data_IF_385630544198
#
_entry.id   IF_385630544198
#
_cell.length_a   1.000
_cell.length_b   1.000
_cell.length_c   1.000
_cell.angle_alpha   90.00
_cell.angle_beta   90.00
_cell.angle_gamma   90.00
#
_symmetry.space_group_name_H-M   'P 1'
#
loop_
_entity.id
_entity.type
_entity.pdbx_description
1 polymer ?
#
# COMPACT_ATOMS: atom_id res chain seq x y z
N UNK A 1 -39.38 13.90 12.73
CA UNK A 1 -39.60 15.16 11.50
C UNK A 1 -38.29 15.78 11.36
N UNK A 2 -37.93 15.66 10.03
CA UNK A 2 -36.90 16.01 9.22
C UNK A 2 -36.71 17.01 8.47
N UNK A 3 -36.78 18.17 8.70
CA UNK A 3 -36.79 19.51 7.99
C UNK A 3 -35.51 19.85 6.52
N UNK A 4 -35.37 19.12 6.15
CA UNK A 4 -34.55 19.24 4.81
C UNK A 4 -34.86 20.63 4.09
N UNK A 5 -34.18 21.46 4.09
CA UNK A 5 -34.74 23.02 3.34
C UNK A 5 -35.22 22.77 1.90
N UNK A 6 -36.41 23.01 1.26
CA UNK A 6 -36.25 22.70 0.15
C UNK A 6 -35.05 23.79 -0.94
N UNK A 7 -34.66 24.78 -0.17
CA UNK A 7 -33.99 25.27 -1.13
C UNK A 7 -32.45 24.30 -1.53
N UNK A 8 -31.83 23.36 -0.69
CA UNK A 8 -31.53 22.25 -0.97
C UNK A 8 -31.02 21.34 -1.73
N UNK A 9 -32.12 20.81 -1.64
CA UNK A 9 -33.17 19.89 -2.81
C UNK A 9 -32.64 20.68 -4.05
N UNK A 10 -33.11 21.70 -4.33
CA UNK A 10 -32.75 23.09 -5.64
C UNK A 10 -31.52 23.09 -6.11
N UNK A 11 -30.77 23.20 -5.01
CA UNK A 11 -29.39 23.14 -5.63
C UNK A 11 -28.64 21.81 -6.12
N UNK A 12 -29.13 20.76 -5.63
CA UNK A 12 -28.53 19.63 -5.53
C UNK A 12 -29.22 19.20 -7.32
N UNK A 13 -30.32 19.34 -7.38
CA UNK A 13 -31.24 19.10 -9.25
C UNK A 13 -30.32 20.17 -9.84
N UNK A 14 -30.23 21.50 -9.66
CA UNK A 14 -29.09 22.40 -10.46
C UNK A 14 -27.63 21.49 -10.35
N UNK A 15 -27.11 20.97 -9.93
CA UNK A 15 -25.86 20.79 -9.88
C UNK A 15 -25.96 19.38 -10.54
N UNK A 16 -27.18 18.41 -10.39
CA UNK A 16 -27.20 17.16 -11.84
C UNK A 16 -27.52 17.25 -12.89
N UNK A 17 -28.29 18.95 -12.91
CA UNK A 17 -28.31 18.93 -14.53
C UNK A 17 -27.37 19.59 -15.43
N UNK A 18 -26.49 20.59 -14.47
CA UNK A 18 -24.89 20.80 -15.06
C UNK A 18 -23.98 19.62 -15.45
N UNK A 19 -23.79 18.52 -14.66
CA UNK A 19 -23.12 17.56 -14.85
C UNK A 19 -23.34 17.14 -16.23
N UNK A 20 -24.86 16.66 -16.29
CA UNK A 20 -25.74 16.12 -17.54
C UNK A 20 -25.57 16.69 -18.90
N UNK A 21 -25.46 17.92 -18.76
CA UNK A 21 -25.63 18.75 -19.99
C UNK A 21 -24.17 19.29 -20.53
N UNK A 22 -23.23 19.43 -19.78
CA UNK A 22 -21.56 19.59 -20.48
C UNK A 22 -21.04 18.98 -21.29
N UNK A 23 -21.13 19.34 -22.34
CA UNK A 23 -20.23 18.41 -23.59
C UNK A 23 -18.96 18.44 -23.23
N UNK A 24 -18.21 17.46 -22.40
CA UNK A 24 -16.46 17.57 -22.77
C UNK A 24 -15.61 17.55 -24.13
N UNK A 25 -15.14 18.32 -24.38
CA UNK A 25 -14.53 18.28 -25.10
C UNK A 25 -13.25 18.93 -24.89
N UNK A 26 -12.96 17.62 -25.10
CA UNK A 26 -10.91 17.11 -24.42
C UNK A 26 -10.02 17.40 -25.12
N UNK A 27 -9.39 18.73 -25.80
CA UNK A 27 -8.26 19.35 -25.85
C UNK A 27 -7.43 19.08 -25.14
N UNK A 28 -6.55 17.67 -25.51
CA UNK A 28 -5.46 17.15 -24.78
C UNK A 28 -4.19 17.31 -25.32
N UNK A 29 -4.04 17.97 -26.63
CA UNK A 29 -2.76 18.68 -26.84
C UNK A 29 -2.13 19.52 -26.68
N UNK A 30 -3.11 20.58 -26.49
CA UNK A 30 -2.42 21.59 -25.64
C UNK A 30 -1.89 22.01 -24.35
N UNK A 31 -3.05 21.02 -23.51
CA UNK A 31 -2.03 21.04 -22.23
C UNK A 31 -0.77 20.03 -21.90
N UNK A 32 -0.50 19.55 -22.77
CA UNK A 32 1.12 18.98 -22.86
C UNK A 32 2.04 19.89 -23.51
N UNK A 33 1.96 20.82 -24.16
CA UNK A 33 3.00 21.68 -24.83
C UNK A 33 3.48 22.93 -23.88
N UNK A 34 2.77 23.37 -23.14
CA UNK A 34 3.08 24.69 -22.32
C UNK A 34 3.83 24.35 -21.14
N UNK A 35 4.03 22.92 -20.72
CA UNK A 35 4.87 22.62 -19.58
C UNK A 35 6.70 22.58 -19.75
N UNK A 36 6.42 22.23 -20.94
CA UNK A 36 8.14 22.38 -21.60
C UNK A 36 8.54 23.63 -21.88
N UNK A 37 7.95 24.66 -22.40
CA UNK A 37 8.62 25.81 -22.38
C UNK A 37 9.38 26.87 -21.39
N UNK A 38 8.46 26.81 -20.44
CA UNK A 38 8.83 27.20 -18.84
C UNK A 38 10.42 26.90 -18.36
N UNK A 39 10.67 26.44 -18.35
CA UNK A 39 12.06 25.05 -17.91
C UNK A 39 13.23 25.58 -18.40
N UNK A 40 13.39 26.64 -19.79
CA UNK A 40 14.71 26.70 -20.07
C UNK A 40 15.39 28.05 -19.85
N UNK A 41 15.03 28.98 -19.08
CA UNK A 41 15.79 29.99 -18.62
C UNK A 41 15.72 30.79 -17.03
N UNK A 42 16.79 29.72 -17.01
CA UNK A 42 17.87 30.74 -15.69
C UNK A 42 19.31 30.60 -16.10
N UNK A 43 19.90 31.68 -16.33
CA UNK A 43 21.49 31.99 -16.56
C UNK A 43 22.07 32.08 -14.33
N UNK A 44 23.05 31.89 -14.37
CA UNK A 44 23.73 31.68 -13.07
C UNK A 44 24.76 32.85 -12.95
N UNK A 45 24.43 33.82 -12.02
CA UNK A 45 25.54 34.87 -11.92
C UNK A 45 26.68 34.37 -11.00
N UNK A 46 27.95 34.48 -11.20
CA UNK A 46 29.04 34.98 -10.50
C UNK A 46 29.03 36.40 -10.00
N UNK A 47 29.78 36.22 -9.13
CA UNK A 47 30.68 37.15 -8.73
C UNK A 47 31.54 37.14 -7.63
N UNK A 48 32.57 37.63 -7.07
CA UNK A 48 33.54 36.94 -6.81
C UNK A 48 34.21 38.18 -5.42
N UNK A 49 35.05 37.64 -4.45
CA UNK A 49 36.16 38.16 -3.63
C UNK A 49 35.58 38.73 -2.11
N UNK A 50 36.05 38.43 -0.95
CA UNK A 50 37.44 38.44 -0.71
C UNK A 50 37.90 37.65 0.31
N UNK A 51 39.06 37.24 0.85
CA UNK A 51 39.87 37.04 1.46
C UNK A 51 39.42 37.12 3.46
N UNK A 52 40.24 35.81 3.62
CA UNK A 52 41.31 35.88 4.82
C UNK A 52 40.75 35.81 6.34
N UNK A 53 41.23 34.51 7.30
CA UNK A 53 41.82 34.30 8.29
C UNK A 53 41.51 35.00 9.31
N UNK A 54 40.89 34.01 10.60
CA UNK A 54 41.33 33.35 11.79
C UNK A 54 41.46 32.25 12.35
N UNK A 55 42.20 31.63 12.76
CA UNK A 55 41.99 30.37 12.98
C UNK A 55 42.56 30.50 14.92
N UNK A 56 42.13 29.47 15.07
CA UNK A 56 42.51 29.41 16.39
C UNK A 56 42.06 30.22 18.13
N UNK A 57 41.78 29.24 18.89
CA UNK A 57 41.56 29.13 20.58
C UNK A 57 40.65 30.05 21.20
N UNK A 58 39.11 29.29 21.87
CA UNK A 58 40.48 29.03 23.55
C UNK A 58 39.45 27.52 23.87
N UNK A 59 40.13 26.70 24.21
CA UNK A 59 40.14 25.57 24.94
C UNK A 59 39.72 25.53 26.08
N UNK A 60 39.00 24.50 27.07
CA UNK A 60 38.37 24.20 28.25
C UNK A 60 38.17 25.46 29.24
N UNK A 61 36.86 25.11 29.74
CA UNK A 61 37.00 24.90 31.68
C UNK A 61 35.52 24.21 31.76
N UNK A 62 35.57 23.11 32.47
CA UNK A 62 34.83 22.28 33.23
C UNK A 62 32.89 22.56 33.39
N UNK A 63 32.04 21.39 33.04
CA UNK A 63 31.78 20.22 33.84
C UNK A 63 30.30 20.27 35.01
N UNK A 64 30.05 19.16 34.37
CA UNK A 64 28.80 19.24 35.24
C UNK A 64 27.73 19.91 34.74
N UNK A 65 26.59 18.96 34.50
CA UNK A 65 25.33 18.88 33.80
C UNK A 65 25.51 17.52 33.13
N UNK A 66 24.94 16.42 33.87
CA UNK A 66 24.52 15.09 32.49
C UNK A 66 22.77 15.19 33.14
N UNK A 67 22.26 15.57 31.69
CA UNK A 67 20.72 14.80 31.59
C UNK A 67 20.82 15.24 29.72
N UNK A 68 19.98 13.87 28.98
CA UNK A 68 19.70 14.21 27.87
C UNK A 68 20.32 14.84 26.88
N UNK A 69 21.29 13.10 26.17
CA UNK A 69 21.78 13.47 24.87
C UNK A 69 22.06 11.77 24.96
N UNK A 70 20.82 11.14 24.70
CA UNK A 70 20.34 9.81 24.30
C UNK A 70 20.35 9.69 22.92
N UNK A 71 21.52 10.45 22.05
CA UNK A 71 22.11 10.29 21.09
C UNK A 71 22.51 9.01 20.52
N UNK A 72 21.13 8.41 20.54
CA UNK A 72 20.96 6.27 19.97
C UNK A 72 21.90 6.51 18.47
N UNK A 73 23.49 6.83 18.78
CA UNK A 73 24.50 6.64 17.44
C UNK A 73 24.37 4.90 17.19
N UNK A 74 23.36 4.91 16.38
CA UNK A 74 23.11 3.79 15.83
C UNK A 74 24.24 3.74 14.44
N UNK A 75 25.80 3.81 14.83
CA UNK A 75 26.88 3.15 14.13
C UNK A 75 27.30 2.19 14.53
N UNK A 76 27.49 0.98 14.00
CA UNK A 76 28.08 -0.48 13.60
C UNK A 76 28.14 -1.30 14.92
N UNK A 77 27.40 -2.62 14.42
CA UNK A 77 28.32 -3.55 13.86
C UNK A 77 28.01 -4.19 12.58
N UNK A 78 28.33 -3.94 11.52
CA UNK A 78 28.77 -4.38 10.22
C UNK A 78 29.71 -4.98 10.60
N UNK A 79 29.33 -6.31 10.41
CA UNK A 79 31.17 -7.45 10.49
C UNK A 79 32.24 -7.07 9.60
N UNK A 80 33.24 -6.67 9.40
CA UNK A 80 33.74 -7.05 8.78
C UNK A 80 33.54 -7.86 7.26
N UNK A 81 32.94 -9.16 7.20
CA UNK A 81 32.48 -10.31 6.29
C UNK A 81 31.30 -9.20 5.61
N UNK A 82 30.53 -8.38 6.04
CA UNK A 82 29.23 -7.53 4.85
C UNK A 82 29.87 -6.60 4.42
N UNK A 83 31.27 -5.92 5.16
CA UNK A 83 31.97 -4.48 4.11
C UNK A 83 32.41 -5.21 3.10
N UNK A 84 32.81 -6.53 3.46
CA UNK A 84 33.60 -7.19 1.78
C UNK A 84 32.50 -7.37 1.00
N UNK A 85 31.54 -7.48 0.73
CA UNK A 85 30.58 -7.55 -0.39
C UNK A 85 29.89 -6.59 -1.00
N UNK A 86 30.13 -5.36 -0.25
CA UNK A 86 29.62 -3.89 -0.65
C UNK A 86 30.32 -3.79 -2.38
N UNK A 87 30.84 -4.32 -3.04
CA UNK A 87 31.58 -3.88 -4.65
C UNK A 87 30.75 -4.73 -5.19
N UNK A 88 30.34 -3.99 -6.10
CA UNK A 88 29.54 -4.12 -7.43
C UNK A 88 28.52 -5.20 -7.74
N UNK A 89 27.21 -4.86 -7.28
CA UNK A 89 26.07 -4.92 -8.00
C UNK A 89 25.37 -4.07 -8.77
N UNK A 90 25.65 -4.02 -9.65
CA UNK A 90 24.68 -2.99 -10.78
C UNK A 90 23.42 -2.73 -9.92
N UNK A 91 22.88 -1.45 -9.58
CA UNK A 91 21.37 -1.43 -9.34
C UNK A 91 20.72 -1.16 -10.43
N UNK A 92 19.83 -2.33 -10.23
CA UNK A 92 18.52 -2.22 -10.95
C UNK A 92 17.46 -1.00 -10.43
N UNK A 93 17.20 -0.66 -11.72
CA UNK A 93 16.34 0.50 -12.00
C UNK A 93 14.95 -0.24 -11.23
N UNK A 94 14.74 0.54 -9.45
CA UNK A 94 13.59 -0.17 -8.80
C UNK A 94 12.47 -1.32 -9.34
N UNK A 95 13.07 -2.34 -8.84
CA UNK A 95 12.03 -3.19 -8.44
C UNK A 95 10.38 -2.82 -8.66
N UNK A 96 10.20 -2.16 -8.12
CA UNK A 96 8.60 -1.49 -7.54
C UNK A 96 7.93 -0.83 -8.76
N UNK A 97 8.75 -0.33 -9.76
CA UNK A 97 8.37 0.41 -11.30
C UNK A 97 7.72 -0.59 -12.18
N UNK A 98 8.40 -2.03 -11.81
CA UNK A 98 7.70 -3.36 -12.50
C UNK A 98 6.75 -4.06 -12.04
N UNK A 99 6.42 -3.79 -10.75
CA UNK A 99 5.10 -4.30 -9.96
C UNK A 99 3.67 -3.62 -11.34
N UNK A 100 2.75 -4.01 -11.16
CA UNK A 100 1.35 -4.30 -11.17
C UNK A 100 0.55 -3.23 -10.10
N UNK A 101 1.28 -2.98 -8.99
CA UNK A 101 0.67 -2.37 -8.38
C UNK A 101 0.97 -0.80 -8.09
N UNK A 102 -0.16 0.08 -8.62
CA UNK A 102 -0.02 1.75 -8.62
C UNK A 102 0.44 2.51 -7.51
N UNK A 103 0.13 1.77 -6.34
CA UNK A 103 1.13 2.35 -5.23
C UNK A 103 2.44 2.20 -4.83
N UNK A 104 3.23 1.31 -5.70
CA UNK A 104 4.61 0.68 -5.31
C UNK A 104 4.91 1.52 -6.87
N UNK A 105 4.35 1.56 -7.63
CA UNK A 105 4.98 2.70 -8.82
C UNK A 105 5.06 3.75 -8.21
N UNK A 106 3.82 4.33 -7.39
CA UNK A 106 3.83 5.74 -7.10
C UNK A 106 5.03 6.35 -6.13
N UNK A 107 5.45 5.02 -5.84
CA UNK A 107 6.27 5.26 -4.14
C UNK A 107 7.72 5.13 -4.74
N UNK A 108 8.09 4.73 -5.83
CA UNK A 108 9.41 4.80 -6.47
C UNK A 108 9.36 6.09 -7.37
N UNK A 109 8.11 6.15 -8.22
CA UNK A 109 8.56 7.89 -8.89
C UNK A 109 8.56 9.09 -8.02
N UNK A 110 7.75 8.93 -6.79
CA UNK A 110 8.08 10.11 -5.38
C UNK A 110 9.04 9.98 -4.84
N UNK A 111 10.09 9.43 -4.82
CA UNK A 111 11.18 8.31 -4.14
C UNK A 111 10.71 8.29 -2.50
N UNK A 112 9.59 7.53 -2.56
CA UNK A 112 9.07 7.20 -1.33
C UNK A 112 9.45 5.73 -0.57
N UNK A 113 10.06 5.05 -1.44
CA UNK A 113 10.34 3.60 -0.99
C UNK A 113 11.76 3.99 -0.66
N UNK A 114 12.51 3.15 0.49
CA UNK A 114 13.65 2.72 0.45
C UNK A 114 14.35 1.86 0.03
N UNK A 115 15.69 2.31 -1.10
CA UNK A 115 16.85 1.08 -2.31
C UNK A 115 17.77 0.90 -0.85
N UNK A 116 17.87 -0.56 -0.68
CA UNK A 116 18.75 -1.35 -0.19
C UNK A 116 19.27 -2.41 -0.84
N UNK A 117 20.94 -1.72 -0.26
CA UNK A 117 21.96 -3.16 -0.91
C UNK A 117 22.33 -3.89 -0.01
N UNK A 118 21.34 -4.54 0.90
CA UNK A 118 21.54 -5.51 1.67
C UNK A 118 21.54 -6.90 0.99
N UNK A 119 23.21 -7.85 1.14
CA UNK A 119 23.10 -9.16 0.47
C UNK A 119 23.18 -9.90 1.51
N UNK A 120 23.11 -11.41 1.24
CA UNK A 120 23.52 -12.62 1.62
C UNK A 120 23.84 -13.24 0.72
N UNK A 121 24.98 -14.11 1.31
CA UNK A 121 25.17 -15.41 0.12
C UNK A 121 25.63 -16.70 1.16
N UNK A 122 24.88 -17.81 0.71
CA UNK A 122 25.25 -19.22 0.97
C UNK A 122 25.19 -20.06 -0.11
N UNK A 123 26.18 -20.88 -0.60
CA UNK A 123 26.81 -21.83 -0.91
C UNK A 123 26.60 -21.59 -2.27
N UNK A 124 27.52 -19.77 -2.32
CA UNK A 124 27.29 -19.70 -4.20
C UNK A 124 26.04 -18.92 -4.43
N UNK A 125 25.10 -19.08 -3.78
CA UNK A 125 23.46 -17.99 -4.00
C UNK A 125 23.40 -17.23 -3.42
N UNK A 126 23.26 -16.02 -4.13
CA UNK A 126 23.30 -14.29 -3.57
C UNK A 126 21.89 -13.81 -3.42
N UNK A 127 21.07 -13.87 -2.10
CA UNK A 127 20.28 -13.19 -2.40
C UNK A 127 20.40 -11.70 -1.66
N UNK A 128 19.86 -10.27 -2.65
CA UNK A 128 19.66 -9.03 -2.05
C UNK A 128 17.65 -8.22 -1.57
N UNK A 129 17.98 -8.02 -0.86
CA UNK A 129 16.89 -7.00 -0.01
C UNK A 129 17.01 -5.57 -1.09
N UNK A 130 16.18 -5.02 -1.59
CA UNK A 130 16.92 -4.30 -2.54
C UNK A 130 16.14 -3.12 -2.73
N UNK A 131 14.65 -3.20 -1.89
CA UNK A 131 14.06 -1.85 -2.16
C UNK A 131 12.69 -2.37 -0.75
N UNK A 132 12.65 -1.04 -0.22
CA UNK A 132 11.21 -1.58 1.23
C UNK A 132 10.56 -0.22 0.86
N UNK A 133 9.34 -0.54 1.53
CA UNK A 133 7.98 0.30 1.87
C UNK A 133 7.58 0.11 2.85
N UNK A 134 7.00 1.04 3.77
CA UNK A 134 5.75 0.92 4.84
C UNK A 134 5.27 1.97 5.05
N UNK A 135 4.41 2.02 4.75
CA UNK A 135 3.07 3.03 4.83
C UNK A 135 1.81 3.44 5.94
N UNK A 136 2.37 2.06 6.80
CA UNK A 136 1.09 2.34 7.94
C UNK A 136 0.13 1.46 7.68
N UNK A 137 0.04 1.04 6.03
CA UNK A 137 -1.35 0.07 6.03
C UNK A 137 -0.61 -1.03 4.92
N UNK A 138 0.58 -1.62 4.78
CA UNK A 138 1.32 -2.58 4.26
C UNK A 138 3.12 -2.26 4.17
N UNK A 139 3.14 -3.58 4.30
CA UNK A 139 5.25 -3.90 4.41
C UNK A 139 5.13 -3.94 2.95
N UNK A 140 5.80 -3.68 2.22
CA UNK A 140 6.46 -4.39 1.08
C UNK A 140 7.58 -4.46 0.89
N UNK A 141 8.31 -5.44 0.28
CA UNK A 141 9.54 -5.64 0.32
C UNK A 141 10.28 -6.41 -0.91
N UNK A 142 11.14 -5.54 -2.03
CA UNK A 142 11.32 -6.21 -2.87
C UNK A 142 13.32 -6.96 -2.42
N UNK A 143 13.31 -8.20 -3.04
CA UNK A 143 13.96 -9.29 -3.51
C UNK A 143 14.35 -9.62 -4.67
N UNK A 144 15.56 -9.95 -5.17
CA UNK A 144 15.98 -10.41 -6.08
C UNK A 144 17.44 -10.77 -5.79
N UNK A 145 17.91 -12.04 -6.96
CA UNK A 145 19.52 -12.13 -7.01
C UNK A 145 19.73 -12.09 -8.27
N UNK A 146 21.68 -11.87 -8.02
CA UNK A 146 21.98 -11.63 -9.16
C UNK A 146 21.98 -12.56 -10.32
N UNK A 147 21.74 -11.95 -11.92
CA UNK A 147 21.65 -12.96 -12.63
C UNK A 147 23.24 -13.53 -12.78
N UNK A 148 23.27 -14.57 -13.52
CA UNK A 148 24.53 -15.65 -13.65
C UNK A 148 24.25 -15.39 -15.25
N UNK A 149 25.51 -15.18 -15.75
CA UNK A 149 25.53 -15.32 -17.44
C UNK A 149 25.57 -17.03 -18.05
N UNK A 150 24.71 -17.05 -18.49
CA UNK A 150 24.57 -18.51 -18.93
C UNK A 150 23.35 -19.67 -18.18
N UNK A 151 22.95 -19.14 -16.85
CA UNK A 151 21.79 -19.60 -16.00
C UNK A 151 20.39 -19.17 -16.59
N UNK A 152 19.84 -20.08 -18.03
CA UNK A 152 18.69 -19.93 -18.02
C UNK A 152 17.57 -20.77 -17.37
N UNK A 153 17.21 -20.23 -16.06
CA UNK A 153 16.27 -21.76 -15.49
C UNK A 153 14.46 -21.03 -15.38
N UNK A 154 13.71 -21.82 -16.27
CA UNK A 154 12.61 -21.75 -16.24
C UNK A 154 11.73 -21.60 -14.63
N UNK A 155 12.92 -22.14 -13.52
CA UNK A 155 12.19 -21.72 -12.45
C UNK A 155 12.72 -20.08 -12.01
N UNK A 156 11.35 -19.80 -11.20
CA UNK A 156 11.77 -18.42 -11.02
C UNK A 156 11.81 -18.29 -9.34
N UNK A 157 12.57 -17.13 -9.02
CA UNK A 157 12.86 -17.29 -7.40
C UNK A 157 11.93 -17.49 -6.77
N UNK A 158 10.62 -16.89 -6.66
CA UNK A 158 9.47 -16.92 -6.05
C UNK A 158 9.35 -18.65 -6.04
N UNK A 159 9.52 -19.46 -7.53
CA UNK A 159 9.49 -21.20 -7.26
C UNK A 159 10.37 -21.86 -6.09
N UNK A 160 11.83 -21.00 -6.22
CA UNK A 160 12.90 -21.83 -5.31
C UNK A 160 12.46 -21.23 -3.91
N UNK A 161 12.08 -20.72 -3.04
CA UNK A 161 11.41 -20.16 -2.15
C UNK A 161 11.00 -20.87 -1.25
N UNK A 162 11.33 -21.81 -0.54
CA UNK A 162 10.59 -22.60 0.16
C UNK A 162 9.90 -22.28 1.54
N UNK A 163 10.38 -21.62 1.80
CA UNK A 163 9.81 -20.92 3.26
C UNK A 163 10.08 -19.53 3.51
N UNK A 164 9.15 -18.76 4.43
CA UNK A 164 9.37 -17.11 4.51
C UNK A 164 8.87 -16.54 5.76
N UNK A 165 9.47 -16.06 6.74
CA UNK A 165 9.15 -15.95 7.55
C UNK A 165 9.98 -13.88 8.11
N UNK A 166 9.01 -13.51 9.07
CA UNK A 166 8.90 -12.28 9.63
C UNK A 166 8.84 -12.61 11.18
N UNK A 167 10.00 -11.31 11.87
CA UNK A 167 10.29 -11.07 12.74
C UNK A 167 9.86 -9.39 13.17
N UNK A 168 8.88 -9.22 13.72
CA UNK A 168 9.00 -7.71 14.08
C UNK A 168 9.70 -7.16 15.22
N UNK A 169 10.78 -6.46 15.57
CA UNK A 169 11.87 -5.92 16.79
C UNK A 169 12.28 -7.56 17.15
N UNK A 170 12.44 -8.63 16.58
CA UNK A 170 12.83 -9.75 17.12
C UNK A 170 11.81 -10.48 17.80
N UNK A 171 10.42 -10.32 17.38
CA UNK A 171 9.25 -10.85 18.51
C UNK A 171 8.75 -11.77 17.19
N UNK A 172 8.22 -12.83 16.92
CA UNK A 172 7.35 -13.74 16.65
C UNK A 172 6.23 -13.10 15.87
N UNK A 173 5.76 -12.21 14.40
CA UNK A 173 4.24 -12.01 14.42
C UNK A 173 3.06 -12.96 15.11
N UNK A 174 2.42 -12.51 15.91
CA UNK A 174 0.80 -13.55 16.11
C UNK A 174 -0.11 -13.54 14.58
N UNK A 175 -0.04 -14.84 14.07
CA UNK A 175 0.12 -15.11 13.08
C UNK A 175 -1.95 -14.68 13.14
N UNK A 176 -2.82 -14.70 14.33
CA UNK A 176 -4.20 -14.11 13.97
C UNK A 176 -4.30 -12.65 13.99
N UNK A 177 -3.04 -11.67 14.01
CA UNK A 177 -2.87 -10.11 14.05
C UNK A 177 -2.46 -9.73 12.34
N UNK A 178 -1.98 -10.98 11.41
CA UNK A 178 -1.04 -10.29 10.39
C UNK A 178 -1.88 -10.92 9.51
N UNK A 179 -1.76 -10.23 8.57
CA UNK A 179 -2.88 -10.66 7.27
C UNK A 179 -1.92 -11.97 6.08
N UNK A 180 -1.32 -12.62 6.66
CA UNK A 180 -0.37 -13.23 5.78
C UNK A 180 0.52 -12.74 4.81
N UNK A 181 1.56 -13.64 4.22
CA UNK A 181 2.76 -12.89 3.25
C UNK A 181 1.97 -12.86 1.86
N UNK A 182 1.85 -11.70 1.22
CA UNK A 182 1.11 -12.13 -0.20
C UNK A 182 2.56 -12.07 -1.16
N UNK A 183 2.98 -12.70 -1.85
CA UNK A 183 3.93 -12.63 -2.77
C UNK A 183 3.25 -12.14 -4.47
N UNK A 184 4.06 -11.19 -4.89
CA UNK A 184 4.06 -11.19 -6.20
C UNK A 184 5.31 -11.14 -7.24
N UNK A 185 5.33 -12.44 -8.40
CA UNK A 185 5.47 -12.18 -9.79
C UNK A 185 6.16 -11.15 -9.70
N UNK A 186 7.55 -10.76 -10.06
CA UNK A 186 7.61 -9.75 -11.01
C UNK A 186 7.71 -10.20 -12.42
N UNK A 187 8.57 -9.32 -13.61
CA UNK A 187 8.21 -9.54 -15.49
C UNK A 187 9.40 -10.19 -15.42
N UNK A 188 10.98 -10.15 -13.69
CA UNK A 188 12.23 -10.93 -14.02
C UNK A 188 12.04 -12.34 -13.06
N UNK A 189 12.43 -13.08 -13.49
CA UNK A 189 12.51 -14.90 -12.88
C UNK A 189 13.11 -14.60 -11.76
N UNK A 190 14.21 -13.71 -11.70
CA UNK A 190 15.35 -13.74 -10.70
C UNK A 190 14.51 -12.31 -9.42
N UNK A 191 13.50 -12.27 -9.27
CA UNK A 191 12.93 -11.29 -8.56
C UNK A 191 11.48 -11.57 -8.14
N UNK A 192 11.23 -10.73 -6.55
CA UNK A 192 9.92 -11.17 -6.46
C UNK A 192 9.65 -10.12 -5.06
N UNK A 193 8.43 -9.77 -4.70
CA UNK A 193 7.77 -8.68 -4.05
C UNK A 193 6.94 -9.33 -2.93
N UNK A 194 7.40 -9.66 -1.67
CA UNK A 194 6.28 -9.43 -0.60
C UNK A 194 5.56 -8.27 -0.02
N UNK A 195 4.46 -8.72 0.21
CA UNK A 195 3.63 -8.10 0.58
C UNK A 195 2.81 -8.49 2.60
N UNK A 196 3.14 -7.72 3.04
CA UNK A 196 2.05 -8.26 4.52
C UNK A 196 1.77 -7.18 5.23
N UNK A 197 0.69 -7.33 6.10
CA UNK A 197 -0.03 -5.71 7.09
C UNK A 197 -0.05 -6.42 8.19
N UNK A 198 -0.25 -5.32 9.31
CA UNK A 198 -1.11 -5.34 10.18
C UNK A 198 -2.44 -5.80 10.46
N UNK A 199 -3.36 -6.51 10.75
CA UNK A 199 -5.17 -6.47 10.99
C UNK A 199 -5.40 -5.17 12.03
N UNK A 200 -5.30 -4.33 11.97
CA UNK A 200 -5.44 -3.43 12.85
C UNK A 200 -7.05 -2.96 12.43
N UNK A 201 -6.96 -2.99 11.56
CA UNK A 201 -8.49 -2.50 11.25
C UNK A 201 -9.72 -3.78 11.38
N UNK A 202 -9.01 -5.05 11.61
CA UNK A 202 -9.52 -6.22 12.29
C UNK A 202 -9.64 -6.66 13.24
N UNK A 203 -8.96 -5.65 14.19
CA UNK A 203 -8.94 -6.10 15.56
C UNK A 203 -7.40 -7.13 15.85
N UNK A 204 -6.63 -6.72 15.24
CA UNK A 204 -5.38 -6.99 15.61
C UNK A 204 -4.48 -5.40 16.08
N UNK A 205 -3.21 -5.52 16.87
CA UNK A 205 -2.20 -4.56 17.00
C UNK A 205 -1.72 -4.04 15.86
N UNK A 206 -1.78 -2.53 15.22
CA UNK A 206 -1.26 -2.03 14.78
C UNK A 206 0.51 -2.41 14.82
N UNK A 207 1.05 -2.28 13.66
CA UNK A 207 2.83 -2.05 13.47
C UNK A 207 3.24 -0.40 14.12
N UNK A 208 4.65 -0.86 14.68
CA UNK A 208 4.50 0.64 15.01
C UNK A 208 5.11 1.38 13.97
N UNK A 209 5.57 2.65 13.86
CA UNK A 209 5.71 3.34 12.92
C UNK A 209 7.30 3.29 12.36
N UNK A 210 7.87 2.93 13.11
CA UNK A 210 9.74 2.58 13.51
C UNK A 210 9.52 1.14 13.90
N UNK A 211 10.31 0.33 13.26
CA UNK A 211 10.38 -1.11 13.92
C UNK A 211 11.89 -1.67 12.71
N UNK A 212 12.61 -2.78 13.56
CA UNK A 212 13.48 -3.42 12.72
C UNK A 212 12.80 -4.95 12.49
N UNK A 213 12.53 -5.18 11.06
CA UNK A 213 11.88 -6.16 10.48
C UNK A 213 12.97 -7.30 10.11
N UNK A 214 13.44 -8.48 10.71
CA UNK A 214 13.77 -9.77 10.56
C UNK A 214 13.24 -10.33 9.36
N UNK A 215 13.44 -10.21 8.22
CA UNK A 215 12.89 -11.17 6.89
C UNK A 215 14.11 -12.55 7.29
N UNK A 216 13.31 -13.72 7.38
CA UNK A 216 14.02 -15.16 7.34
C UNK A 216 13.32 -15.56 6.06
N UNK A 217 14.18 -15.96 5.05
CA UNK A 217 13.97 -16.72 3.88
C UNK A 217 14.58 -18.29 3.62
N UNK A 218 14.26 -19.62 2.92
CA UNK A 218 15.07 -20.66 2.91
C UNK A 218 14.51 -20.92 1.46
N UNK A 219 15.82 -21.31 0.75
CA UNK A 219 16.17 -21.42 -0.78
C UNK A 219 16.09 -22.77 -1.11
N UNK A 220 15.37 -23.76 -1.75
CA UNK A 220 15.47 -24.88 -2.10
C UNK A 220 16.99 -25.38 -2.45
N UNK A 221 17.33 -26.48 -1.66
CA UNK A 221 18.51 -26.50 -2.36
C UNK A 221 19.53 -26.12 -1.42
N UNK A 222 19.57 -24.71 -0.54
CA UNK A 222 20.51 -24.58 0.54
C UNK A 222 19.77 -24.77 1.68
N UNK A 223 20.95 -25.07 2.75
CA UNK A 223 21.15 -25.62 4.05
C UNK A 223 20.61 -24.54 4.72
N UNK A 224 21.17 -23.41 4.89
CA UNK A 224 21.29 -22.26 5.81
C UNK A 224 20.00 -21.49 5.00
N UNK A 225 19.07 -20.39 6.27
CA UNK A 225 18.39 -19.48 5.53
C UNK A 225 18.98 -18.39 5.94
N UNK A 226 18.57 -17.35 4.84
CA UNK A 226 18.98 -16.12 4.05
C UNK A 226 18.41 -14.90 4.92
N UNK A 227 18.84 -14.70 5.96
CA UNK A 227 18.76 -13.48 7.01
C UNK A 227 18.84 -12.64 7.08
N UNK A 228 18.17 -11.02 6.94
CA UNK A 228 18.32 -9.74 6.71
C UNK A 228 17.29 -9.08 7.73
N UNK A 229 18.44 -8.44 8.61
CA UNK A 229 17.97 -6.93 9.41
C UNK A 229 17.82 -5.77 8.29
N UNK A 230 16.31 -5.29 8.69
CA UNK A 230 15.98 -4.08 7.88
C UNK A 230 15.13 -3.54 8.39
N UNK A 231 16.02 -1.95 9.03
CA UNK A 231 15.14 -0.95 9.77
C UNK A 231 13.75 -0.48 8.72
N UNK A 232 13.07 -0.82 9.33
CA UNK A 232 11.38 -0.04 8.76
C UNK A 232 11.23 1.45 9.43
N UNK A 233 10.82 2.67 8.64
CA UNK A 233 9.90 3.96 8.79
C UNK A 233 8.86 4.04 8.31
N UNK A 234 7.75 4.33 8.68
CA UNK A 234 6.50 4.34 7.84
C UNK A 234 6.78 6.16 7.12
N UNK A 235 6.16 5.65 5.94
CA UNK A 235 6.11 7.29 5.18
C UNK A 235 4.79 7.88 5.93
N UNK A 236 4.08 7.06 6.50
CA UNK A 236 2.60 7.77 6.67
C UNK A 236 1.94 8.54 7.49
N UNK A 237 3.20 9.50 8.03
CA UNK A 237 2.95 10.86 8.80
C UNK A 237 1.97 11.75 8.47
N UNK A 238 1.64 11.91 6.92
CA UNK A 238 0.28 12.73 6.51
C UNK A 238 -0.70 12.10 5.95
N UNK A 239 -1.10 10.44 6.51
CA UNK A 239 -1.74 9.69 5.97
C UNK A 239 -3.42 10.66 6.32
N UNK A 240 -4.65 10.71 5.80
CA UNK A 240 -5.65 10.68 5.59
C UNK A 240 -6.64 9.88 6.68
N UNK A 241 -7.38 9.74 7.67
CA UNK A 241 -8.15 8.39 8.31
C UNK A 241 -9.49 8.84 8.27
N UNK A 242 -10.13 8.70 7.63
CA UNK A 242 -11.77 9.31 7.86
C UNK A 242 -12.67 7.79 8.27
N UNK A 243 -13.25 8.24 9.65
CA UNK A 243 -14.20 7.18 9.95
C UNK A 243 -15.88 7.56 10.26
N UNK A 244 -16.24 7.10 8.61
CA UNK A 244 -17.35 7.83 8.60
C UNK A 244 -18.43 7.21 9.48
N UNK A 245 -18.07 5.94 10.53
CA UNK A 245 -19.28 5.25 10.85
C UNK A 245 -20.52 5.16 9.89
N UNK A 246 -20.61 5.03 8.46
CA UNK A 246 -21.63 5.36 8.29
C UNK A 246 -22.38 3.54 8.37
N UNK A 247 -23.68 3.35 8.56
CA UNK A 247 -24.06 2.34 8.13
C UNK A 247 -25.24 2.05 7.49
N UNK A 248 -25.82 1.31 6.67
CA UNK A 248 -26.92 0.85 5.15
C UNK A 248 -27.54 -0.69 5.72
N UNK A 249 -28.66 -0.67 5.55
CA UNK A 249 -29.99 -2.21 5.31
C UNK A 249 -30.36 -2.18 4.24
N UNK A 250 -30.02 -3.50 3.78
CA UNK A 250 -30.91 -3.93 2.11
C UNK A 250 -31.24 -5.35 2.81
N UNK A 251 -32.52 -5.55 3.21
CA UNK A 251 -32.80 -7.11 3.60
C UNK A 251 -32.29 -7.34 5.09
N UNK A 252 -32.00 -8.51 5.26
CA UNK A 252 -31.31 -9.33 6.20
C UNK A 252 -29.85 -8.87 6.18
N UNK A 253 -29.60 -7.47 5.14
CA UNK A 253 -27.89 -7.28 5.42
C UNK A 253 -27.52 -6.04 5.77
N UNK A 254 -26.96 -5.46 7.04
CA UNK A 254 -26.11 -4.62 7.40
C UNK A 254 -25.03 -4.01 6.67
N UNK A 255 -24.70 -3.23 5.77
CA UNK A 255 -23.36 -2.90 5.42
C UNK A 255 -22.48 -1.71 6.29
N UNK A 256 -21.76 -1.84 6.41
CA UNK A 256 -20.78 -0.41 6.67
C UNK A 256 -19.81 -0.22 6.05
N UNK A 257 -19.14 1.34 6.22
CA UNK A 257 -17.52 1.46 5.94
C UNK A 257 -17.25 1.78 7.89
N UNK A 258 -16.09 1.21 7.86
CA UNK A 258 -15.82 1.57 9.83
C UNK A 258 -14.55 2.47 9.09
N UNK A 259 -13.90 2.10 7.86
CA UNK A 259 -13.00 3.12 7.59
C UNK A 259 -12.38 3.30 6.82
N UNK A 260 -11.63 4.27 6.08
CA UNK A 260 -10.98 4.94 4.70
C UNK A 260 -9.59 5.12 5.64
N UNK A 261 -8.44 5.16 5.20
CA UNK A 261 -7.15 5.65 4.76
C UNK A 261 -6.43 5.76 3.50
N UNK A 262 -6.31 6.93 3.09
CA UNK A 262 -5.71 7.38 2.12
C UNK A 262 -3.88 7.95 2.72
N UNK A 263 -3.22 6.91 2.04
CA UNK A 263 -1.73 7.04 2.33
C UNK A 263 -1.35 7.52 0.72
N UNK A 264 0.44 8.38 0.48
CA UNK A 264 0.66 8.48 -0.67
C UNK A 264 1.16 7.28 -1.59
N UNK A 265 0.78 5.93 -1.66
CA UNK A 265 0.83 4.81 -2.22
C UNK A 265 -0.20 3.61 -1.93
N UNK A 266 -1.14 4.22 -1.10
CA UNK A 266 -2.06 3.25 -0.88
C UNK A 266 -3.72 3.69 -0.31
N UNK A 267 -4.80 3.70 -0.78
CA UNK A 267 -5.94 3.69 -0.34
C UNK A 267 -6.81 2.43 0.01
N UNK A 268 -6.68 2.60 1.62
CA UNK A 268 -7.55 1.37 2.71
C UNK A 268 -8.54 1.51 3.02
N UNK A 269 -10.01 0.65 2.38
CA UNK A 269 -11.42 1.06 2.97
C UNK A 269 -11.86 -0.44 3.67
N UNK A 270 -11.91 -0.12 5.01
CA UNK A 270 -12.75 -0.95 5.84
C UNK A 270 -14.14 -1.07 5.69
N UNK A 271 -14.34 -2.13 5.28
CA UNK A 271 -15.83 -2.49 5.40
C UNK A 271 -16.11 -3.61 6.75
N UNK A 272 -17.63 -3.39 6.85
CA UNK A 272 -18.17 -4.65 7.79
C UNK A 272 -19.70 -4.74 6.93
N UNK A 273 -19.72 -6.25 7.04
CA UNK A 273 -20.93 -7.05 6.59
C UNK A 273 -21.64 -7.52 8.14
N UNK A 274 -22.62 -7.80 8.56
CA UNK A 274 -23.63 -8.63 9.40
C UNK A 274 -25.03 -8.88 8.61
N UNK A 275 -25.19 -10.02 9.21
CA UNK A 275 -26.53 -10.52 8.67
C UNK A 275 -27.58 -10.37 10.09
N UNK A 276 -28.69 -9.35 10.01
CA UNK A 276 -29.25 -9.15 10.75
C UNK A 276 -30.13 -10.40 11.77
N UNK A 277 -30.50 -11.46 10.93
CA UNK A 277 -31.00 -12.96 11.57
C UNK A 277 -30.16 -13.91 12.08
N UNK A 278 -28.60 -13.11 11.85
CA UNK A 278 -27.73 -14.00 12.41
C UNK A 278 -27.48 -15.59 11.96
N UNK A 279 -28.06 -15.66 11.01
CA UNK A 279 -27.59 -16.94 9.77
C UNK A 279 -25.96 -16.74 9.53
N UNK A 280 -25.77 -18.07 9.04
CA UNK A 280 -24.14 -17.97 8.90
C UNK A 280 -24.22 -17.89 7.31
N UNK A 281 -23.14 -16.98 7.28
CA UNK A 281 -22.82 -16.29 5.70
C UNK A 281 -21.98 -17.57 4.81
N UNK A 282 -22.84 -18.10 4.11
CA UNK A 282 -22.13 -19.69 3.25
C UNK A 282 -21.20 -19.04 2.18
N UNK A 283 -20.22 -19.13 2.36
CA UNK A 283 -19.29 -18.87 1.14
C UNK A 283 -19.09 -17.21 0.65
N UNK A 284 -18.45 -17.54 -0.47
CA UNK A 284 -17.88 -16.31 -1.16
C UNK A 284 -19.25 -15.44 -1.84
N UNK A 285 -20.00 -16.75 -2.29
CA UNK A 285 -21.39 -15.97 -2.90
C UNK A 285 -22.54 -14.67 -1.86
N UNK A 286 -22.03 -14.84 -0.71
CA UNK A 286 -22.96 -14.11 -0.24
C UNK A 286 -21.98 -12.79 0.59
N UNK A 287 -20.74 -12.41 -0.17
CA UNK A 287 -20.23 -11.43 0.34
C UNK A 287 -20.59 -10.56 -0.54
N UNK A 288 -20.67 -9.06 0.66
CA UNK A 288 -20.77 -7.75 -0.09
C UNK A 288 -19.14 -7.59 -1.00
N UNK A 289 -19.10 -7.22 -1.89
CA UNK A 289 -18.22 -6.57 -2.81
C UNK A 289 -18.34 -5.18 -3.11
N UNK A 290 -17.05 -4.07 -3.61
CA UNK A 290 -17.44 -2.56 -3.53
C UNK A 290 -16.63 -2.39 -4.99
N UNK A 291 -17.26 -1.03 -5.39
CA UNK A 291 -16.09 -0.40 -6.19
C UNK A 291 -16.42 0.85 -5.57
N UNK A 292 -15.43 1.96 -6.02
CA UNK A 292 -15.00 3.22 -5.42
C UNK A 292 -14.68 3.63 -6.44
N UNK A 293 -15.42 5.11 -6.04
CA UNK A 293 -15.46 5.86 -7.52
C UNK A 293 -15.14 7.53 -6.92
N UNK A 294 -13.71 8.27 -7.15
CA UNK A 294 -13.77 9.43 -7.39
C UNK A 294 -15.07 10.69 -7.25
N UNK A 295 -15.25 11.83 -6.90
CA UNK A 295 -16.14 12.72 -7.71
C UNK A 295 -15.89 13.27 -8.94
N UNK A 296 -15.21 12.86 -9.94
CA UNK A 296 -14.96 12.80 -11.23
C UNK A 296 -15.28 11.37 -11.92
N UNK A 297 -16.06 10.25 -10.96
CA UNK A 297 -16.45 9.10 -11.62
C UNK A 297 -15.30 7.99 -11.99
N UNK A 298 -14.19 8.40 -11.80
CA UNK A 298 -12.73 7.23 -11.70
C UNK A 298 -13.26 6.14 -10.90
N UNK A 299 -13.09 5.22 -11.56
CA UNK A 299 -13.37 4.08 -10.77
C UNK A 299 -11.56 3.71 -10.10
N UNK A 300 -11.40 3.67 -8.95
CA UNK A 300 -10.19 2.69 -8.54
C UNK A 300 -9.89 1.76 -8.75
N UNK A 301 -8.47 1.03 -8.77
CA UNK A 301 -8.38 -0.27 -9.62
C UNK A 301 -7.51 -0.56 -7.80
N UNK A 302 -8.14 -2.10 -8.12
CA UNK A 302 -7.83 -2.69 -6.77
C UNK A 302 -6.26 -3.38 -6.94
N UNK A 303 -5.82 -3.02 -5.62
CA UNK A 303 -4.04 -3.59 -5.64
C UNK A 303 -4.22 -4.98 -4.80
N UNK A 304 -4.61 -5.10 -3.28
CA UNK A 304 -4.70 -6.50 -2.74
C UNK A 304 -5.83 -6.20 -1.68
N UNK A 305 -6.19 -7.83 -1.46
CA UNK A 305 -7.24 -7.70 -0.14
C UNK A 305 -6.36 -7.93 1.26
N UNK A 306 -6.63 -6.97 2.05
CA UNK A 306 -6.35 -7.58 3.52
C UNK A 306 -7.44 -8.64 3.83
N UNK A 307 -6.60 -9.40 4.40
CA UNK A 307 -8.13 -11.03 4.80
C UNK A 307 -8.97 -10.22 6.08
N UNK A 308 -9.98 -11.12 5.73
CA UNK A 308 -10.87 -10.86 6.62
C UNK A 308 -11.12 -11.50 8.29
N UNK A 309 -12.06 -10.70 9.11
CA UNK A 309 -12.32 -11.60 10.45
C UNK A 309 -13.81 -11.70 10.55
N UNK A 310 -14.04 -12.76 11.11
CA UNK A 310 -15.06 -13.11 11.51
C UNK A 310 -15.20 -12.82 12.83
N UNK A 311 -16.93 -11.90 13.08
CA UNK A 311 -16.28 -11.23 14.74
C UNK A 311 -17.04 -12.46 15.90
N UNK A 312 -17.78 -12.91 15.07
CA UNK A 312 -19.20 -14.43 16.04
C UNK A 312 -18.55 -15.18 15.63
N UNK A 313 -19.05 -16.66 16.08
CA UNK A 313 -19.37 -18.11 15.82
C UNK A 313 -20.37 -17.91 14.73
N UNK A 314 -20.05 -18.72 13.22
CA UNK A 314 -20.56 -19.11 12.52
C UNK A 314 -20.90 -17.99 11.78
N UNK A 315 -19.56 -16.63 11.35
CA UNK A 315 -19.54 -16.19 10.47
C UNK A 315 -20.76 -15.42 9.61
N UNK A 316 -21.99 -15.17 10.72
CA UNK A 316 -22.81 -13.79 10.57
C UNK A 316 -22.65 -12.20 10.51
N UNK A 317 -21.40 -12.03 10.92
CA UNK A 317 -20.54 -10.31 11.39
C UNK A 317 -19.05 -10.93 10.65
N UNK A 318 -18.96 -10.31 9.25
CA UNK A 318 -17.56 -10.10 8.70
C UNK A 318 -16.94 -8.98 8.26
N UNK A 319 -15.68 -8.34 8.52
CA UNK A 319 -14.41 -6.74 8.75
C UNK A 319 -13.76 -7.79 7.68
N UNK A 320 -13.86 -6.80 6.68
CA UNK A 320 -13.07 -6.90 5.32
C UNK A 320 -12.32 -5.67 5.46
N UNK A 321 -10.57 -5.62 4.82
CA UNK A 321 -10.20 -4.56 4.33
C UNK A 321 -9.71 -4.59 2.21
N UNK A 322 -10.04 -3.62 2.23
CA UNK A 322 -10.00 -3.73 0.86
C UNK A 322 -8.67 -2.17 0.33
N UNK A 323 -7.46 -2.91 0.00
CA UNK A 323 -6.84 -2.13 -0.77
C UNK A 323 -7.04 -1.86 -2.15
N UNK A 324 -6.46 -0.46 -2.62
CA UNK A 324 -6.62 0.29 -3.62
C UNK A 324 -5.14 1.33 -3.98
N UNK A 325 -5.51 1.87 -5.43
CA UNK A 325 -4.65 2.83 -5.52
C UNK A 325 -4.91 4.08 -4.91
N UNK A 326 -3.43 4.83 -4.71
CA UNK A 326 -3.55 5.83 -4.29
C UNK A 326 -3.86 7.00 -5.09
N UNK A 327 -4.20 8.03 -4.47
CA UNK A 327 -4.44 9.68 -5.02
C UNK A 327 -3.31 10.17 -5.09
N UNK A 328 -2.95 10.87 -6.63
CA UNK A 328 -2.24 12.00 -6.81
C UNK A 328 -2.17 13.45 -5.87
N UNK A 329 -3.91 13.58 -5.83
CA UNK A 329 -4.80 14.50 -5.54
C UNK A 329 -5.85 14.32 -4.66
N UNK A 330 -5.52 14.60 -3.13
CA UNK A 330 -6.70 13.98 -2.47
C UNK A 330 -8.05 14.27 -3.12
N UNK A 331 -9.26 13.42 -3.18
CA UNK A 331 -10.56 13.98 -3.57
C UNK A 331 -11.28 14.49 -2.78
N UNK A 332 -12.30 15.29 -3.77
CA UNK A 332 -13.32 16.16 -2.46
C UNK A 332 -14.46 15.17 -2.09
N UNK A 333 -14.80 13.84 -2.85
CA UNK A 333 -15.52 12.81 -1.77
C UNK A 333 -14.95 11.37 -2.46
N UNK A 334 -15.45 10.46 -1.93
CA UNK A 334 -15.72 9.14 -2.61
C UNK A 334 -16.68 8.38 -2.62
N UNK A 335 -17.61 7.73 -3.81
CA UNK A 335 -19.02 7.02 -3.71
C UNK A 335 -18.20 5.91 -3.75
N UNK A 336 -18.44 4.73 -2.57
CA UNK A 336 -18.96 3.57 -2.63
C UNK A 336 -19.91 2.68 -2.93
N UNK A 337 -20.09 1.83 -3.83
CA UNK A 337 -21.02 1.43 -4.34
C UNK A 337 -21.22 -0.19 -4.38
N UNK A 338 -21.62 -0.70 -3.30
CA UNK A 338 -21.61 -2.12 -3.21
C UNK A 338 -22.53 -3.29 -4.01
N UNK A 339 -21.76 -4.20 -4.12
CA UNK A 339 -22.48 -4.98 -5.32
C UNK A 339 -22.14 -6.44 -4.96
N UNK A 340 -23.01 -7.56 -5.50
CA UNK A 340 -22.67 -9.29 -5.25
C UNK A 340 -22.09 -9.37 -7.12
N UNK A 341 -21.73 -10.76 -6.92
CA UNK A 341 -21.62 -11.66 -8.21
C UNK A 341 -22.58 -12.28 -8.70
N UNK A 342 -23.53 -12.47 -9.53
CA UNK A 342 -24.25 -13.40 -10.19
C UNK A 342 -23.23 -14.54 -10.36
N UNK A 343 -24.14 -15.33 -10.01
CA UNK A 343 -23.67 -16.86 -10.55
C UNK A 343 -24.37 -17.77 -11.05
N UNK A 344 -24.05 -18.71 -11.92
CA UNK A 344 -24.98 -19.87 -12.85
C UNK A 344 -24.96 -21.04 -11.54
N UNK A 345 -26.21 -21.25 -12.03
CA UNK A 345 -27.41 -22.56 -10.94
C UNK A 345 -26.49 -23.86 -11.19
N UNK A 346 -25.40 -24.13 -12.93
CA UNK A 346 -24.96 -25.13 -12.64
C UNK A 346 -23.65 -24.77 -13.67
N UNK A 347 -22.72 -25.25 -13.79
CA UNK A 347 -21.95 -25.85 -12.53
C UNK A 347 -21.99 -24.54 -11.29
N UNK A 348 -22.75 -25.18 -10.42
CA UNK A 348 -22.58 -24.32 -9.01
C UNK A 348 -21.43 -23.66 -8.49
N UNK A 349 -21.47 -22.69 -8.25
CA UNK A 349 -20.05 -21.68 -7.73
C UNK A 349 -19.52 -21.25 -8.49
N UNK A 350 -19.34 -21.09 -10.30
CA UNK A 350 -19.35 -20.49 -11.37
C UNK A 350 -19.60 -19.05 -11.26
N UNK A 351 -19.10 -18.17 -11.54
CA UNK A 351 -19.47 -16.73 -11.93
C UNK A 351 -20.35 -16.69 -13.12
N UNK A 352 -21.73 -16.20 -13.40
CA UNK A 352 -22.15 -15.64 -14.96
C UNK A 352 -21.16 -14.43 -15.23
N UNK A 353 -20.98 -14.90 -16.63
CA UNK A 353 -20.04 -14.44 -17.73
C UNK A 353 -20.86 -13.37 -18.33
N UNK A 354 -20.33 -11.81 -18.89
CA UNK A 354 -21.07 -10.86 -19.70
C UNK A 354 -20.41 -11.66 -21.09
N UNK A 355 -20.48 -10.76 -22.12
CA UNK A 355 -19.78 -10.72 -23.74
C UNK A 355 -18.72 -10.77 -23.80
N UNK A 356 -18.15 -10.13 -22.86
CA UNK A 356 -16.30 -9.99 -22.89
C UNK A 356 -15.97 -11.23 -22.42
N UNK A 357 -16.41 -12.67 -21.40
CA UNK A 357 -16.27 -13.04 -20.40
C UNK A 357 -15.94 -12.16 -18.58
N UNK A 358 -16.11 -11.28 -18.68
CA UNK A 358 -16.19 -10.83 -17.36
C UNK A 358 -17.38 -11.35 -16.24
N UNK A 359 -16.82 -11.38 -15.08
CA UNK A 359 -18.13 -11.46 -14.03
C UNK A 359 -19.56 -10.38 -14.11
N UNK A 360 -20.39 -11.47 -14.19
CA UNK A 360 -21.78 -10.34 -14.11
C UNK A 360 -22.17 -9.62 -12.64
N UNK A 361 -22.17 -8.63 -12.27
CA UNK A 361 -22.53 -8.12 -11.40
C UNK A 361 -23.88 -7.37 -10.59
N UNK A 362 -24.31 -7.11 -9.58
CA UNK A 362 -25.61 -6.85 -9.73
C UNK A 362 -25.27 -5.73 -7.91
N UNK A 363 -25.39 -4.21 -8.92
CA UNK A 363 -25.24 -3.45 -7.49
C UNK A 363 -26.24 -3.30 -6.76
N UNK A 364 -26.45 -2.75 -5.02
CA UNK A 364 -27.24 -2.78 -4.08
C UNK A 364 -27.45 -1.99 -3.92
N UNK A 365 -28.22 -0.47 -4.74
CA UNK A 365 -28.79 1.06 -4.60
C UNK A 365 -28.51 1.50 -3.16
N UNK A 366 -29.59 0.70 -2.52
CA UNK A 366 -29.80 1.29 -0.71
C UNK A 366 -28.83 1.13 -0.41
N UNK A 367 -27.45 0.30 -0.18
CA UNK A 367 -26.39 0.29 0.73
C UNK A 367 -25.04 1.50 -0.23
N UNK A 368 -25.34 2.20 -1.29
CA UNK A 368 -24.36 3.21 -1.87
C UNK A 368 -24.32 4.52 -0.50
N UNK A 369 -23.42 4.93 -0.96
CA UNK A 369 -22.75 5.57 0.43
C UNK A 369 -21.58 6.73 -0.13
N UNK A 370 -21.88 7.96 -0.29
CA UNK A 370 -21.03 9.00 -0.77
C UNK A 370 -20.09 9.82 0.72
N UNK A 371 -19.27 9.78 0.73
CA UNK A 371 -18.31 9.99 1.74
C UNK A 371 -17.39 11.60 1.56
N UNK A 372 -17.98 12.51 1.87
CA UNK A 372 -16.32 14.27 1.51
C UNK A 372 -15.36 13.68 2.41
N UNK A 373 -14.27 14.26 1.78
CA UNK A 373 -13.03 13.92 2.16
C UNK A 373 -13.04 15.57 2.01
N UNK A 374 -13.13 16.14 3.76
CA UNK A 374 -13.34 17.32 4.22
C UNK A 374 -11.72 17.03 4.92
N UNK A 375 -11.17 18.10 4.04
CA UNK A 375 -9.31 18.39 4.35
C UNK A 375 -10.16 19.13 6.06
N UNK A 376 -10.70 18.59 6.91
CA UNK A 376 -10.10 19.42 7.90
C UNK A 376 -8.77 19.90 8.21
N UNK A 377 -8.37 21.15 8.14
CA UNK A 377 -6.98 21.66 8.20
C UNK A 377 -6.66 22.16 9.90
#
# INVERSE_FOLDING_TARGET
MNTRSKQEDKEVDQLEKIIRETPVEVDLVNRTMSKYESSRDTKPSEKIRTRKKLRQRVIMITASAAMIFSLIIVTGLISPTMAATMKEVPLFSSIFKFARDLGLQAADEKGLSTKLNTSVTHEGFTLNVTEVVYDGTRVVIGIERPHKEGESSNETLLDRISDIDFLLNGKVMDPTIFSGTLMHPTKDNNSAIFEFADMKNQGGEPFPKQFNLTLSTTIKGISEPFTFDIPMKSIGDNNVILQPKLSRQHNNIQFSIDQIELTPITTLITTRTALLDKSIMIGSQERIHIKVFDEQGHVLQWSSGIGGRETNDGSSDFISGLRSEPFETLPKALTIKPYIYLYNEYPKGSFKMDENGEPIIQYIPELEVTIPINSQQ
#
